data_IF_207527916931
#
_entry.id   IF_207527916931
#
_cell.length_a   1.000
_cell.length_b   1.000
_cell.length_c   1.000
_cell.angle_alpha   90.00
_cell.angle_beta   90.00
_cell.angle_gamma   90.00
#
_symmetry.space_group_name_H-M   'P 1'
#
loop_
_entity.id
_entity.type
_entity.pdbx_description
1 polymer ?
#
# COMPACT_ATOMS: atom_id res chain seq x y z
N UNK A 1 23.87 -104.77 10.96
CA UNK A 1 23.54 -105.37 12.42
C UNK A 1 23.07 -104.77 13.80
N UNK A 2 22.36 -104.32 14.05
CA UNK A 2 21.36 -104.36 15.31
C UNK A 2 21.65 -103.01 15.77
N UNK A 3 20.19 -102.35 16.23
CA UNK A 3 19.56 -102.25 17.48
C UNK A 3 19.89 -101.32 18.32
N UNK A 4 19.81 -100.49 19.49
CA UNK A 4 18.14 -100.17 19.80
C UNK A 4 18.20 -98.63 20.19
N UNK A 5 17.14 -98.27 20.15
CA UNK A 5 16.02 -97.78 21.04
C UNK A 5 16.49 -97.36 22.52
N UNK A 6 16.22 -96.16 23.10
CA UNK A 6 15.77 -95.81 23.92
C UNK A 6 15.02 -94.16 23.93
N UNK A 7 14.14 -94.77 24.77
CA UNK A 7 12.93 -93.90 24.85
C UNK A 7 13.48 -92.90 26.86
N UNK A 8 13.04 -91.92 26.92
CA UNK A 8 12.38 -91.21 27.87
C UNK A 8 13.11 -89.57 28.69
N UNK A 9 12.43 -88.80 28.55
CA UNK A 9 11.22 -88.35 29.69
C UNK A 9 11.91 -87.20 30.01
N UNK A 10 11.01 -85.77 29.88
CA UNK A 10 10.63 -84.83 30.25
C UNK A 10 11.47 -84.03 31.49
N UNK A 11 11.90 -82.65 31.52
CA UNK A 11 11.90 -81.72 32.47
C UNK A 11 11.40 -80.59 31.88
N UNK A 12 9.95 -79.82 32.19
CA UNK A 12 9.77 -78.72 31.54
C UNK A 12 10.36 -77.85 32.67
N UNK A 13 11.43 -76.78 32.55
CA UNK A 13 11.90 -75.49 33.23
C UNK A 13 11.23 -74.66 32.44
N UNK A 14 10.52 -74.15 33.16
CA UNK A 14 9.87 -72.58 32.90
C UNK A 14 10.72 -71.50 33.68
N UNK A 15 11.80 -71.35 32.86
CA UNK A 15 12.62 -69.78 33.38
C UNK A 15 11.39 -69.04 33.04
N UNK A 16 11.08 -68.26 33.41
CA UNK A 16 10.30 -66.68 34.02
C UNK A 16 11.22 -65.71 33.87
N UNK A 17 11.35 -65.44 32.13
CA UNK A 17 12.85 -64.56 32.07
C UNK A 17 11.64 -63.31 32.10
N UNK A 18 11.71 -62.30 33.14
CA UNK A 18 11.05 -60.53 33.56
C UNK A 18 11.75 -60.24 31.80
N UNK A 19 11.60 -60.23 30.61
CA UNK A 19 11.80 -59.46 29.34
C UNK A 19 10.86 -57.77 29.79
N UNK A 20 12.47 -57.13 30.32
CA UNK A 20 12.21 -55.47 30.07
C UNK A 20 11.36 -55.43 28.63
N UNK A 21 10.23 -54.97 28.71
CA UNK A 21 9.80 -54.63 27.00
C UNK A 21 10.91 -53.32 26.53
N UNK A 22 11.36 -54.03 26.03
CA UNK A 22 12.34 -52.45 24.96
C UNK A 22 11.54 -52.45 23.67
N UNK A 23 10.57 -50.95 24.74
CA UNK A 23 9.80 -50.57 23.72
C UNK A 23 10.26 -49.91 22.40
N UNK A 24 10.91 -50.30 21.71
CA UNK A 24 11.83 -49.99 20.20
C UNK A 24 11.13 -49.78 19.11
N UNK A 25 9.60 -49.15 19.29
CA UNK A 25 8.94 -48.90 18.13
C UNK A 25 10.22 -47.60 17.76
N UNK A 26 10.09 -48.12 16.18
CA UNK A 26 10.99 -46.23 15.63
C UNK A 26 9.66 -45.42 15.49
N UNK A 27 10.34 -44.68 15.08
CA UNK A 27 9.51 -43.12 14.84
C UNK A 27 8.72 -43.03 13.81
N UNK A 28 8.96 -44.13 13.00
CA UNK A 28 8.23 -44.04 11.97
C UNK A 28 6.60 -45.22 12.04
N UNK A 29 6.52 -46.02 12.53
CA UNK A 29 5.78 -46.95 13.83
C UNK A 29 4.47 -45.68 14.31
N UNK A 30 5.51 -45.08 14.99
CA UNK A 30 4.42 -44.61 15.63
C UNK A 30 3.86 -42.79 15.36
N UNK A 31 4.75 -42.55 14.03
CA UNK A 31 3.25 -41.81 13.19
C UNK A 31 2.45 -42.44 12.47
N UNK A 32 2.99 -43.65 12.38
CA UNK A 32 1.89 -44.10 11.78
C UNK A 32 0.73 -45.04 12.60
N UNK A 33 0.80 -45.05 13.16
CA UNK A 33 -0.16 -45.15 14.74
C UNK A 33 -0.71 -44.26 15.25
N UNK A 34 -0.45 -42.76 14.85
CA UNK A 34 -1.41 -41.32 15.15
C UNK A 34 -1.13 -41.38 16.45
N UNK A 35 0.36 -41.75 17.18
CA UNK A 35 -0.14 -41.75 18.79
C UNK A 35 0.82 -40.85 19.35
N UNK A 36 0.20 -39.38 19.64
CA UNK A 36 0.97 -38.13 19.97
C UNK A 36 1.60 -37.87 21.17
N UNK A 37 0.87 -39.06 22.48
CA UNK A 37 1.61 -39.07 23.05
C UNK A 37 2.55 -39.86 23.19
N UNK A 38 3.20 -40.84 22.47
CA UNK A 38 4.16 -42.00 22.56
C UNK A 38 4.90 -40.58 21.54
N UNK A 39 4.81 -40.19 20.60
CA UNK A 39 5.77 -39.37 19.41
C UNK A 39 6.33 -38.42 20.89
N UNK A 40 5.56 -37.60 21.37
CA UNK A 40 6.19 -36.47 22.33
C UNK A 40 7.20 -36.90 23.31
N UNK A 41 6.90 -38.51 23.94
CA UNK A 41 7.79 -38.53 24.66
C UNK A 41 8.85 -39.06 24.40
N UNK A 42 8.41 -39.69 22.88
CA UNK A 42 9.88 -40.23 22.19
C UNK A 42 10.76 -39.11 21.70
N UNK A 43 10.49 -37.70 21.44
CA UNK A 43 11.20 -36.65 21.09
C UNK A 43 11.67 -35.77 22.02
N UNK A 44 10.78 -36.16 23.26
CA UNK A 44 11.88 -35.53 24.63
C UNK A 44 12.47 -36.26 25.09
N UNK A 45 12.71 -37.97 24.86
CA UNK A 45 13.83 -38.71 25.04
C UNK A 45 15.19 -38.42 23.66
N UNK A 46 14.91 -38.33 22.67
CA UNK A 46 15.86 -38.02 22.25
C UNK A 46 16.77 -36.56 22.46
N UNK A 47 15.67 -35.46 22.47
CA UNK A 47 16.63 -34.43 22.97
C UNK A 47 17.34 -34.93 24.13
N UNK A 48 17.04 -35.76 25.28
CA UNK A 48 17.78 -35.68 26.47
C UNK A 48 19.10 -36.53 25.62
N UNK A 49 19.02 -37.36 24.76
CA UNK A 49 20.18 -38.14 24.71
C UNK A 49 20.87 -37.14 23.92
N UNK A 50 20.59 -36.71 22.87
CA UNK A 50 21.21 -35.10 22.07
C UNK A 50 21.95 -34.45 22.78
N UNK A 51 21.45 -34.26 23.94
CA UNK A 51 22.06 -33.12 25.34
C UNK A 51 23.42 -34.16 25.87
N UNK A 52 22.78 -35.75 26.21
CA UNK A 52 24.31 -36.30 26.35
C UNK A 52 24.88 -36.54 25.21
N UNK A 53 25.14 -36.01 24.21
CA UNK A 53 26.01 -36.85 23.52
C UNK A 53 26.55 -35.18 22.71
N UNK A 54 25.96 -33.98 22.86
CA UNK A 54 26.60 -33.28 23.08
C UNK A 54 27.49 -32.90 24.44
N UNK A 55 27.13 -32.47 25.27
CA UNK A 55 28.06 -32.78 26.31
C UNK A 55 29.06 -33.86 26.32
N UNK A 56 29.18 -35.15 26.14
CA UNK A 56 30.07 -35.87 25.96
C UNK A 56 31.04 -35.50 24.65
N UNK A 57 30.50 -34.88 23.20
CA UNK A 57 31.51 -34.16 22.45
C UNK A 57 32.40 -33.31 22.86
N UNK A 58 31.21 -32.36 23.51
CA UNK A 58 31.89 -31.21 23.98
C UNK A 58 33.59 -31.10 25.20
N UNK A 59 33.27 -32.40 25.60
CA UNK A 59 34.11 -32.94 26.60
C UNK A 59 35.41 -34.03 25.69
N UNK A 60 35.26 -34.55 24.45
CA UNK A 60 36.17 -35.43 23.81
C UNK A 60 36.57 -34.44 22.75
N UNK A 61 36.11 -33.75 22.20
CA UNK A 61 36.70 -32.76 21.28
C UNK A 61 37.56 -31.80 21.33
N UNK A 62 39.21 -32.45 21.38
CA UNK A 62 39.88 -31.34 21.89
C UNK A 62 41.18 -31.30 20.81
N UNK A 63 40.28 -31.42 19.86
CA UNK A 63 40.34 -30.61 18.68
C UNK A 63 39.67 -29.39 18.63
N UNK A 64 40.26 -28.22 18.53
CA UNK A 64 40.13 -26.85 18.68
C UNK A 64 40.07 -26.34 17.59
N UNK A 65 38.77 -26.97 16.65
CA UNK A 65 38.25 -26.80 15.77
C UNK A 65 38.19 -25.35 15.35
N UNK A 66 39.24 -24.05 14.78
CA UNK A 66 38.94 -22.59 14.86
C UNK A 66 37.84 -22.49 13.64
N UNK A 67 36.60 -21.93 13.52
CA UNK A 67 35.70 -21.30 12.64
C UNK A 67 36.33 -20.40 12.04
N UNK A 68 36.65 -20.45 10.39
CA UNK A 68 36.59 -18.91 9.99
C UNK A 68 35.27 -18.28 9.69
N UNK A 69 34.58 -17.05 10.54
CA UNK A 69 33.73 -16.51 10.04
C UNK A 69 33.93 -15.01 9.92
N UNK A 70 33.09 -14.49 9.63
CA UNK A 70 33.15 -13.07 9.23
C UNK A 70 32.01 -12.29 10.40
N UNK A 71 32.90 -11.30 11.34
CA UNK A 71 32.27 -10.57 12.58
C UNK A 71 31.26 -9.32 12.27
N UNK A 72 30.38 -8.19 13.15
CA UNK A 72 30.51 -7.13 12.86
C UNK A 72 30.06 -6.49 14.21
N UNK A 73 30.53 -5.42 13.98
CA UNK A 73 30.39 -4.81 15.94
C UNK A 73 28.89 -4.29 15.36
N UNK A 74 28.54 -4.23 16.13
CA UNK A 74 27.17 -3.50 16.56
C UNK A 74 26.77 -1.96 17.01
N UNK A 75 25.73 -1.39 16.15
CA UNK A 75 26.12 0.25 16.90
C UNK A 75 24.84 0.25 16.57
N UNK A 76 24.04 1.52 17.59
CA UNK A 76 23.18 2.03 17.42
C UNK A 76 22.89 2.49 16.00
N UNK A 77 21.14 2.50 15.86
CA UNK A 77 21.36 2.99 14.12
C UNK A 77 19.56 3.39 14.37
N UNK A 78 19.19 3.51 13.46
CA UNK A 78 17.78 4.20 12.84
C UNK A 78 17.24 3.23 12.12
N UNK A 79 16.27 2.42 12.73
CA UNK A 79 15.21 1.40 12.53
C UNK A 79 14.18 1.19 12.09
N UNK A 80 13.65 1.51 10.26
CA UNK A 80 12.20 1.75 9.70
C UNK A 80 11.52 0.33 9.36
N UNK A 81 10.63 0.13 9.95
CA UNK A 81 9.91 -1.12 9.41
C UNK A 81 8.51 -0.28 8.61
N UNK A 82 8.95 -1.08 7.34
CA UNK A 82 7.92 -0.96 6.08
C UNK A 82 6.54 -1.69 5.69
N UNK A 83 5.79 -1.02 5.85
CA UNK A 83 4.49 -1.66 5.38
C UNK A 83 4.52 -1.87 3.36
N UNK A 84 4.34 -2.88 2.89
CA UNK A 84 4.75 -2.94 1.81
C UNK A 84 3.29 -3.04 0.93
N UNK A 85 2.98 -2.30 0.07
CA UNK A 85 1.41 -2.21 -0.38
C UNK A 85 1.60 -1.72 -1.70
N UNK A 86 0.17 -2.75 -2.54
CA UNK A 86 0.16 -1.86 -3.95
C UNK A 86 -0.98 -1.30 -4.03
N UNK A 87 -0.66 0.34 -4.85
CA UNK A 87 -1.54 1.14 -5.44
C UNK A 87 -1.79 1.41 -6.85
N UNK A 88 -2.98 2.35 -7.43
CA UNK A 88 -2.95 2.87 -8.42
C UNK A 88 -2.77 4.36 -8.40
N UNK A 89 -1.90 4.81 -9.48
CA UNK A 89 -1.57 6.10 -9.54
C UNK A 89 -2.70 6.67 -10.70
N UNK A 90 -3.26 7.66 -9.78
CA UNK A 90 -4.62 8.75 -9.85
C UNK A 90 -4.53 10.12 -10.06
N UNK A 91 -5.48 10.37 -10.69
CA UNK A 91 -5.71 11.96 -10.72
C UNK A 91 -7.34 12.37 -10.57
N UNK A 92 -7.66 13.41 -9.48
CA UNK A 92 -8.76 13.96 -10.02
C UNK A 92 -9.13 14.90 -10.81
N UNK A 93 -8.41 14.94 -12.03
CA UNK A 93 -8.56 15.53 -12.96
C UNK A 93 -8.47 15.05 -14.19
N UNK A 94 -9.29 14.03 -14.29
CA UNK A 94 -9.09 12.95 -15.20
C UNK A 94 -10.85 12.77 -15.41
N UNK A 95 -11.66 13.40 -16.71
CA UNK A 95 -13.07 13.28 -16.50
C UNK A 95 -13.53 13.04 -18.26
N UNK A 96 -14.70 12.36 -17.54
CA UNK A 96 -15.27 12.25 -19.60
C UNK A 96 -16.29 13.71 -19.58
N UNK A 97 -15.76 14.80 -20.74
CA UNK A 97 -17.05 15.61 -20.89
C UNK A 97 -18.43 14.96 -21.40
N UNK A 98 -18.99 15.44 -20.74
CA UNK A 98 -20.55 15.01 -21.40
C UNK A 98 -21.29 15.96 -21.76
N UNK A 99 -22.47 16.18 -22.76
CA UNK A 99 -23.09 17.30 -23.32
C UNK A 99 -24.08 17.48 -21.99
N UNK A 100 -24.52 18.77 -21.87
CA UNK A 100 -25.87 19.07 -20.92
C UNK A 100 -27.19 18.69 -21.65
N UNK A 101 -27.15 19.28 -22.93
CA UNK A 101 -28.25 19.18 -23.88
C UNK A 101 -27.48 18.13 -25.30
N UNK A 102 -29.02 17.42 -25.24
CA UNK A 102 -28.79 16.42 -26.73
C UNK A 102 -29.05 17.15 -27.99
N UNK A 103 -28.32 17.51 -28.89
CA UNK A 103 -28.39 17.77 -30.13
C UNK A 103 -27.17 17.70 -30.87
N UNK A 104 -27.12 18.31 -32.37
CA UNK A 104 -26.05 17.91 -33.59
C UNK A 104 -24.66 18.62 -32.94
N UNK A 105 -23.68 18.38 -32.90
CA UNK A 105 -21.96 19.41 -32.62
C UNK A 105 -22.19 19.77 -33.94
N UNK A 106 -22.32 20.79 -33.77
CA UNK A 106 -21.81 21.74 -34.84
C UNK A 106 -20.95 22.48 -34.67
N UNK A 107 -19.97 22.76 -34.01
CA UNK A 107 -18.28 22.83 -33.95
C UNK A 107 -17.86 21.95 -32.69
N UNK A 108 -16.25 21.50 -33.46
CA UNK A 108 -15.07 20.96 -32.91
C UNK A 108 -13.82 21.36 -32.61
N UNK A 109 -14.09 22.31 -31.55
CA UNK A 109 -12.85 23.59 -31.60
C UNK A 109 -11.65 22.54 -31.60
N UNK A 110 -11.25 21.74 -30.84
CA UNK A 110 -10.14 20.67 -30.24
C UNK A 110 -9.78 19.30 -30.81
N UNK A 111 -8.36 18.77 -30.51
CA UNK A 111 -8.12 17.83 -31.36
C UNK A 111 -7.42 17.01 -29.90
N UNK A 112 -7.21 15.51 -30.33
CA UNK A 112 -6.70 14.53 -29.48
C UNK A 112 -5.13 15.16 -28.45
N UNK A 113 -4.78 15.32 -28.04
CA UNK A 113 -3.59 16.29 -27.80
C UNK A 113 -3.37 17.49 -27.57
N UNK A 114 -4.36 17.90 -28.01
CA UNK A 114 -3.87 19.23 -27.87
C UNK A 114 -4.48 19.90 -26.04
N UNK A 115 -3.25 21.02 -25.91
CA UNK A 115 -3.75 21.62 -24.53
C UNK A 115 -4.47 22.29 -24.27
N UNK A 116 -5.26 22.25 -23.28
CA UNK A 116 -6.33 23.19 -22.89
C UNK A 116 -6.22 23.90 -22.13
N UNK A 117 -6.98 25.34 -22.09
CA UNK A 117 -6.89 25.91 -20.40
C UNK A 117 -8.70 26.16 -19.88
N UNK A 118 -8.93 26.48 -18.64
CA UNK A 118 -9.89 26.06 -18.10
C UNK A 118 -10.81 27.28 -18.53
N UNK A 119 -12.13 26.96 -18.85
CA UNK A 119 -12.94 27.91 -19.87
C UNK A 119 -13.14 27.71 -21.10
N UNK A 120 -11.99 27.39 -21.34
CA UNK A 120 -11.84 27.38 -23.13
C UNK A 120 -12.87 26.59 -24.01
N UNK A 121 -13.87 27.02 -25.10
CA UNK A 121 -14.63 26.62 -25.96
C UNK A 121 -14.23 25.39 -26.50
N UNK A 122 -14.83 24.36 -26.10
CA UNK A 122 -14.17 22.72 -27.06
C UNK A 122 -15.36 22.25 -28.10
N UNK A 123 -16.22 22.40 -27.58
CA UNK A 123 -17.19 21.78 -28.91
C UNK A 123 -18.44 23.04 -28.15
N UNK A 124 -19.63 22.87 -29.62
CA UNK A 124 -20.61 23.79 -29.64
C UNK A 124 -21.62 22.60 -30.53
N UNK A 125 -23.40 21.95 -29.25
CA UNK A 125 -23.88 21.51 -30.05
C UNK A 125 -24.95 22.63 -30.37
N UNK A 126 -25.83 22.46 -31.73
CA UNK A 126 -27.19 23.38 -32.18
C UNK A 126 -27.54 23.79 -30.67
N UNK A 127 -28.12 24.99 -30.90
CA UNK A 127 -28.93 25.62 -29.68
C UNK A 127 -30.27 25.47 -30.04
N UNK A 128 -30.62 25.15 -31.14
CA UNK A 128 -32.21 24.83 -31.81
C UNK A 128 -32.65 26.28 -31.53
N UNK A 129 -32.02 27.57 -31.70
CA UNK A 129 -32.94 28.80 -32.05
C UNK A 129 -33.15 29.65 -30.86
N UNK A 130 -32.22 29.20 -29.37
CA UNK A 130 -31.89 29.54 -28.07
C UNK A 130 -31.09 30.62 -28.08
N UNK A 131 -29.93 30.73 -29.29
CA UNK A 131 -29.59 32.23 -29.59
C UNK A 131 -30.49 33.40 -29.58
N UNK A 132 -31.52 33.25 -31.16
CA UNK A 132 -32.71 33.96 -31.11
C UNK A 132 -33.52 34.67 -30.15
N UNK A 133 -33.81 33.61 -29.51
CA UNK A 133 -34.35 33.86 -28.23
C UNK A 133 -33.91 34.95 -27.70
N UNK A 134 -32.84 34.43 -27.21
CA UNK A 134 -32.31 35.32 -26.29
C UNK A 134 -31.90 36.94 -26.42
N UNK A 135 -31.44 37.00 -28.19
CA UNK A 135 -31.93 38.16 -28.56
C UNK A 135 -32.71 39.07 -28.65
N UNK A 136 -33.92 38.30 -29.21
CA UNK A 136 -35.45 39.02 -29.00
C UNK A 136 -35.85 39.44 -27.47
N UNK A 137 -35.44 38.85 -26.27
CA UNK A 137 -35.50 38.93 -24.79
C UNK A 137 -34.24 40.01 -25.08
N UNK A 138 -33.35 40.22 -25.00
CA UNK A 138 -32.38 41.05 -24.85
C UNK A 138 -32.97 42.80 -25.26
N UNK A 139 -33.41 42.65 -26.15
CA UNK A 139 -34.16 43.95 -27.43
C UNK A 139 -35.67 44.34 -26.18
N UNK A 140 -36.29 43.38 -25.71
CA UNK A 140 -37.68 43.64 -25.24
C UNK A 140 -36.72 44.39 -23.25
N UNK A 141 -36.18 43.82 -23.14
CA UNK A 141 -34.84 44.11 -21.78
C UNK A 141 -34.95 45.34 -21.58
N UNK A 142 -34.17 45.81 -23.09
CA UNK A 142 -33.36 47.13 -23.14
C UNK A 142 -34.41 48.31 -23.43
N UNK A 143 -35.80 47.52 -23.94
CA UNK A 143 -36.84 48.96 -23.94
C UNK A 143 -37.67 49.29 -22.54
N UNK A 144 -37.64 48.23 -21.96
CA UNK A 144 -38.13 48.22 -20.46
C UNK A 144 -37.32 48.79 -19.52
N UNK A 145 -36.03 48.44 -19.94
CA UNK A 145 -34.59 49.49 -18.73
C UNK A 145 -34.90 50.87 -19.42
N UNK A 146 -34.88 51.24 -20.92
CA UNK A 146 -35.21 53.00 -20.89
C UNK A 146 -36.57 53.08 -20.56
N UNK A 147 -37.39 52.65 -20.49
CA UNK A 147 -38.58 52.77 -19.95
C UNK A 147 -38.31 53.14 -18.37
N UNK A 148 -38.36 52.22 -17.90
CA UNK A 148 -38.14 52.35 -16.25
C UNK A 148 -37.05 53.71 -16.25
N UNK A 149 -35.96 53.88 -16.41
CA UNK A 149 -35.22 54.92 -16.82
C UNK A 149 -35.71 56.18 -17.01
N UNK A 150 -36.70 56.32 -17.78
CA UNK A 150 -37.36 57.92 -17.68
C UNK A 150 -38.48 57.92 -16.87
N UNK A 151 -38.91 56.57 -16.51
CA UNK A 151 -39.71 57.00 -15.28
C UNK A 151 -39.42 57.30 -13.70
N UNK A 152 -38.42 56.63 -13.97
CA UNK A 152 -37.67 57.25 -12.21
C UNK A 152 -36.81 58.36 -12.58
N UNK A 153 -36.33 59.07 -13.42
CA UNK A 153 -35.93 60.42 -13.11
C UNK A 153 -36.98 61.46 -13.28
N UNK A 154 -38.74 61.02 -14.10
CA UNK A 154 -39.78 62.08 -14.17
C UNK A 154 -40.18 61.65 -12.60
N UNK A 155 -40.19 60.49 -11.75
CA UNK A 155 -40.91 60.48 -9.98
C UNK A 155 -39.87 61.13 -9.42
N UNK A 156 -38.09 60.81 -9.55
CA UNK A 156 -37.56 61.78 -9.29
C UNK A 156 -37.41 63.20 -8.82
N UNK A 157 -37.88 63.91 -9.89
CA UNK A 157 -38.77 64.90 -10.06
C UNK A 157 -39.84 65.37 -9.59
N UNK A 158 -40.49 64.37 -8.99
CA UNK A 158 -41.88 64.51 -8.33
C UNK A 158 -43.00 64.62 -9.27
N UNK A 159 -43.00 64.18 -10.73
CA UNK A 159 -43.34 64.27 -12.12
C UNK A 159 -44.19 62.70 -11.98
N UNK A 160 -45.33 62.40 -12.47
CA UNK A 160 -45.97 61.53 -12.59
C UNK A 160 -46.57 60.10 -11.18
N UNK A 161 -47.00 59.38 -11.39
CA UNK A 161 -47.62 58.49 -10.26
C UNK A 161 -46.61 57.07 -10.09
N UNK A 162 -46.43 57.18 -8.86
CA UNK A 162 -45.38 55.65 -8.28
C UNK A 162 -46.16 54.58 -8.67
N UNK A 163 -47.50 54.21 -8.88
CA UNK A 163 -47.61 53.00 -9.62
C UNK A 163 -46.68 53.31 -11.14
N UNK A 164 -47.10 54.22 -12.52
CA UNK A 164 -45.99 53.83 -13.10
C UNK A 164 -45.05 53.41 -13.15
N UNK A 165 -44.07 54.34 -11.91
CA UNK A 165 -42.87 53.81 -11.41
C UNK A 165 -42.21 52.46 -11.00
N UNK A 166 -43.47 51.87 -10.48
CA UNK A 166 -43.08 50.27 -9.55
C UNK A 166 -43.68 49.19 -10.99
N UNK A 167 -44.86 50.02 -11.31
CA UNK A 167 -44.81 49.20 -12.63
C UNK A 167 -43.05 48.82 -13.57
N UNK A 168 -42.92 49.91 -14.04
CA UNK A 168 -41.95 49.54 -15.08
C UNK A 168 -40.80 49.06 -14.42
N UNK A 169 -40.22 49.15 -12.88
CA UNK A 169 -39.65 48.56 -12.41
C UNK A 169 -39.34 47.10 -12.63
N UNK A 170 -40.83 47.02 -12.17
CA UNK A 170 -41.59 45.48 -12.24
C UNK A 170 -40.85 44.54 -13.65
N UNK A 171 -41.52 44.90 -14.36
CA UNK A 171 -41.42 44.92 -15.90
C UNK A 171 -39.59 45.04 -16.26
N UNK A 172 -39.21 45.69 -15.71
CA UNK A 172 -37.59 45.77 -16.31
C UNK A 172 -36.74 44.46 -15.41
N UNK A 173 -37.47 43.78 -14.65
CA UNK A 173 -36.77 42.96 -13.39
C UNK A 173 -37.52 41.58 -14.13
N UNK A 174 -38.46 41.55 -14.66
CA UNK A 174 -39.02 40.29 -14.90
C UNK A 174 -38.43 39.87 -16.30
N UNK A 175 -37.81 41.07 -17.24
CA UNK A 175 -37.53 40.66 -18.56
C UNK A 175 -35.86 40.65 -17.92
N UNK A 176 -35.05 40.97 -17.19
CA UNK A 176 -33.83 40.48 -16.88
C UNK A 176 -33.36 39.37 -16.30
N UNK A 177 -34.74 38.93 -15.77
CA UNK A 177 -34.22 37.51 -15.37
C UNK A 177 -35.04 36.44 -16.42
N UNK A 178 -35.95 36.31 -17.17
CA UNK A 178 -36.18 36.01 -18.32
C UNK A 178 -35.01 35.90 -19.25
N UNK A 179 -34.17 37.34 -19.63
CA UNK A 179 -33.22 37.15 -20.38
C UNK A 179 -31.84 35.89 -19.89
N UNK A 180 -31.91 36.52 -18.27
CA UNK A 180 -31.21 35.53 -17.51
C UNK A 180 -31.25 33.99 -17.52
N UNK A 181 -32.32 33.60 -17.52
CA UNK A 181 -32.91 32.03 -17.78
C UNK A 181 -32.15 31.74 -19.35
N UNK A 182 -32.80 32.48 -19.90
CA UNK A 182 -32.81 32.56 -21.46
C UNK A 182 -30.78 32.08 -21.67
N UNK A 183 -30.07 32.88 -21.19
CA UNK A 183 -28.56 32.97 -21.47
C UNK A 183 -28.30 31.83 -20.54
N UNK A 184 -28.70 30.99 -19.65
CA UNK A 184 -28.48 29.89 -18.68
C UNK A 184 -28.87 28.79 -19.57
N UNK A 185 -29.66 28.95 -20.63
CA UNK A 185 -29.80 27.72 -21.35
C UNK A 185 -29.19 27.80 -22.50
N UNK A 186 -28.94 28.99 -22.94
CA UNK A 186 -28.03 28.72 -24.53
C UNK A 186 -26.50 28.23 -23.91
N UNK A 187 -26.35 28.59 -22.89
CA UNK A 187 -24.62 28.45 -22.10
C UNK A 187 -24.71 26.81 -21.66
N UNK A 188 -25.86 26.08 -21.80
CA UNK A 188 -25.38 24.63 -22.05
C UNK A 188 -25.80 24.31 -23.25
N UNK A 189 -25.42 24.50 -24.46
CA UNK A 189 -25.29 24.42 -25.69
C UNK A 189 -23.68 24.42 -25.67
N UNK A 190 -23.12 24.87 -25.05
CA UNK A 190 -21.45 25.54 -25.16
C UNK A 190 -20.39 24.15 -24.18
N UNK A 191 -19.74 23.32 -24.67
CA UNK A 191 -19.06 22.91 -23.89
C UNK A 191 -17.49 23.46 -23.58
N UNK A 192 -17.42 23.70 -22.34
CA UNK A 192 -16.15 24.49 -21.57
C UNK A 192 -15.27 23.28 -21.03
N UNK A 193 -14.36 23.45 -21.35
CA UNK A 193 -12.92 22.95 -19.72
C UNK A 193 -13.53 23.33 -18.83
N UNK A 194 -13.62 22.35 -17.50
CA UNK A 194 -13.82 22.96 -16.47
C UNK A 194 -12.61 23.24 -15.58
N UNK A 195 -11.30 22.26 -16.23
CA UNK A 195 -9.96 22.86 -15.65
C UNK A 195 -8.83 22.50 -16.69
N UNK A 196 -7.56 23.21 -16.56
CA UNK A 196 -6.55 23.21 -17.18
C UNK A 196 -6.03 21.72 -17.70
N UNK A 197 -5.83 20.89 -19.07
CA UNK A 197 -5.47 19.84 -18.95
C UNK A 197 -5.10 19.52 -20.93
N UNK A 198 -5.16 18.49 -20.72
CA UNK A 198 -5.00 17.84 -22.11
C UNK A 198 -5.57 17.18 -22.83
N UNK A 199 -6.56 17.51 -23.56
CA UNK A 199 -7.20 16.75 -24.52
C UNK A 199 -6.80 14.90 -24.95
N UNK A 200 -6.97 13.86 -24.13
CA UNK A 200 -6.40 12.85 -24.18
C UNK A 200 -7.05 12.14 -25.51
N UNK A 201 -8.05 12.10 -25.61
CA UNK A 201 -9.13 11.42 -27.04
C UNK A 201 -10.37 12.26 -27.23
N UNK A 202 -11.03 11.71 -28.14
CA UNK A 202 -12.17 12.40 -28.90
C UNK A 202 -13.00 11.49 -29.62
N UNK A 203 -14.55 11.63 -29.16
CA UNK A 203 -14.80 10.08 -29.46
C UNK A 203 -16.34 10.33 -30.65
N UNK A 204 -16.24 12.01 -30.56
CA UNK A 204 -17.51 12.20 -31.82
C UNK A 204 -16.52 13.38 -32.92
N UNK A 205 -17.61 13.44 -33.52
CA UNK A 205 -17.20 14.69 -34.94
C UNK A 205 -18.07 15.28 -35.24
N UNK A 206 -17.69 16.16 -35.77
CA UNK A 206 -18.95 17.44 -35.96
C UNK A 206 -20.02 16.77 -36.95
N UNK A 207 -21.31 17.23 -36.71
CA UNK A 207 -22.37 16.63 -37.36
C UNK A 207 -23.08 15.71 -36.75
N UNK A 208 -22.25 14.67 -35.94
CA UNK A 208 -22.25 13.95 -35.08
C UNK A 208 -23.98 14.41 -34.12
N UNK A 209 -24.86 13.45 -34.28
CA UNK A 209 -25.73 13.92 -33.11
C UNK A 209 -25.11 13.58 -31.93
N UNK A 210 -25.38 14.10 -30.42
CA UNK A 210 -24.91 13.75 -29.28
C UNK A 210 -25.72 14.33 -28.12
N UNK A 211 -25.40 13.25 -27.29
CA UNK A 211 -26.48 13.24 -26.23
C UNK A 211 -25.63 12.77 -24.43
N UNK A 212 -25.99 13.27 -23.54
CA UNK A 212 -25.22 12.23 -22.33
C UNK A 212 -25.50 11.02 -22.78
N UNK A 213 -24.61 10.40 -21.95
CA UNK A 213 -24.50 8.76 -22.02
C UNK A 213 -22.92 8.33 -21.78
N UNK A 214 -22.41 7.32 -21.54
CA UNK A 214 -21.54 6.46 -20.89
C UNK A 214 -20.37 6.48 -21.99
N UNK A 215 -20.76 7.24 -22.85
CA UNK A 215 -19.31 7.00 -24.28
C UNK A 215 -18.96 8.92 -24.00
N UNK A 216 -19.77 9.83 -23.74
CA UNK A 216 -19.40 11.24 -23.50
C UNK A 216 -18.18 12.04 -24.65
N UNK A 217 -17.94 12.74 -24.61
CA UNK A 217 -17.07 13.50 -25.85
C UNK A 217 -16.38 13.41 -26.51
N UNK A 218 -15.56 13.87 -25.39
CA UNK A 218 -13.78 13.51 -25.10
C UNK A 218 -13.43 13.58 -23.46
N UNK A 219 -11.75 12.95 -23.49
CA UNK A 219 -11.70 12.71 -22.26
C UNK A 219 -10.54 14.22 -21.81
N UNK A 220 -10.70 14.71 -20.85
CA UNK A 220 -9.34 16.09 -20.43
C UNK A 220 -8.84 15.01 -18.84
N UNK A 221 -7.81 15.41 -19.16
CA UNK A 221 -6.79 15.01 -18.04
C UNK A 221 -5.91 16.11 -17.15
N UNK A 222 -5.87 16.24 -16.50
CA UNK A 222 -4.65 17.20 -15.87
C UNK A 222 -3.36 15.99 -15.08
N UNK A 223 -1.94 15.85 -15.75
CA UNK A 223 -1.11 14.90 -15.10
C UNK A 223 -0.38 16.03 -14.09
N UNK A 224 -0.63 17.17 -13.84
CA UNK A 224 0.48 18.29 -12.48
C UNK A 224 -0.02 17.39 -11.23
N UNK A 225 -1.17 17.06 -10.56
CA UNK A 225 -1.80 16.71 -9.54
C UNK A 225 -2.26 15.23 -9.03
N UNK A 226 -0.74 14.39 -9.82
CA UNK A 226 -1.10 13.05 -9.50
C UNK A 226 -0.80 12.48 -7.79
N UNK A 227 -1.32 11.24 -7.38
CA UNK A 227 -1.11 10.52 -6.48
C UNK A 227 -1.39 9.17 -6.70
N UNK A 228 -1.12 8.32 -5.71
CA UNK A 228 -1.36 7.00 -5.66
C UNK A 228 -2.37 6.73 -4.68
N UNK A 229 -3.65 5.56 -4.95
CA UNK A 229 -4.56 5.61 -4.19
C UNK A 229 -4.22 3.92 -3.89
N UNK A 230 -4.28 3.58 -2.11
CA UNK A 230 -4.41 2.00 -1.96
C UNK A 230 -5.19 2.62 -0.96
N UNK A 231 -4.99 1.26 -0.33
CA UNK A 231 -6.21 0.23 0.75
C UNK A 231 -5.00 0.03 2.06
N UNK A 232 -4.88 0.24 3.09
CA UNK A 232 -4.50 0.06 4.08
C UNK A 232 -5.38 -0.93 5.18
N UNK A 233 -4.72 -2.14 5.95
CA UNK A 233 -5.56 -2.62 7.03
C UNK A 233 -5.88 -1.61 8.23
N UNK A 234 -6.89 -1.66 8.75
CA UNK A 234 -7.85 -1.14 9.77
C UNK A 234 -6.36 -1.02 11.15
N UNK A 235 -5.99 -2.51 11.71
CA UNK A 235 -4.63 -2.48 12.45
C UNK A 235 -3.28 -0.78 12.13
N UNK A 236 -3.34 -0.64 11.28
CA UNK A 236 -2.35 0.78 11.09
C UNK A 236 -2.90 1.66 11.20
N UNK A 237 -4.37 1.94 11.71
CA UNK A 237 -5.08 2.90 12.46
C UNK A 237 -4.11 3.73 13.31
N UNK A 238 -3.80 4.76 13.27
CA UNK A 238 -3.10 5.62 14.15
C UNK A 238 -1.77 5.37 14.06
N UNK A 239 -1.08 4.49 12.92
CA UNK A 239 0.26 4.62 12.78
C UNK A 239 0.64 6.07 11.73
N UNK A 240 -0.12 5.91 10.98
CA UNK A 240 -0.08 6.67 10.10
C UNK A 240 -0.43 8.37 10.37
N UNK A 241 -0.08 9.27 9.42
CA UNK A 241 -0.27 10.42 9.97
C UNK A 241 -0.41 10.83 8.28
N UNK A 242 -1.00 12.07 8.09
CA UNK A 242 -0.56 13.10 7.22
C UNK A 242 0.27 14.10 7.05
N UNK A 243 1.04 13.43 5.95
CA UNK A 243 2.65 14.21 6.03
C UNK A 243 3.54 12.43 5.89
N UNK A 244 3.36 11.86 6.43
CA UNK A 244 3.72 10.85 6.25
C UNK A 244 5.04 10.46 5.19
N UNK A 245 5.98 10.31 5.18
CA UNK A 245 6.69 10.00 3.60
C UNK A 245 6.84 8.58 3.14
N UNK A 246 6.28 8.48 2.44
CA UNK A 246 6.52 7.27 1.87
C UNK A 246 7.63 6.79 0.49
N UNK A 247 7.88 5.83 0.14
CA UNK A 247 8.82 5.62 -0.38
C UNK A 247 7.54 4.82 -2.23
N UNK A 248 7.74 5.32 -3.31
CA UNK A 248 6.80 4.80 -4.04
C UNK A 248 7.30 4.18 -5.77
N UNK A 249 7.31 3.23 -5.63
CA UNK A 249 8.23 2.38 -6.84
C UNK A 249 7.31 2.31 -7.85
N UNK A 250 7.24 2.17 -9.07
CA UNK A 250 7.05 2.54 -10.19
C UNK A 250 7.32 1.57 -10.99
N UNK A 251 6.87 0.45 -11.11
CA UNK A 251 7.52 -0.84 -11.79
C UNK A 251 7.40 -0.30 -13.49
N UNK A 252 6.46 -0.05 -14.02
CA UNK A 252 6.45 0.65 -15.51
C UNK A 252 7.52 1.21 -16.05
N UNK A 253 8.41 2.02 -15.09
CA UNK A 253 8.82 3.20 -15.20
C UNK A 253 10.54 3.18 -14.61
N UNK A 254 10.88 1.54 -13.75
CA UNK A 254 11.70 1.38 -12.74
C UNK A 254 12.23 2.44 -12.44
N UNK A 255 11.26 3.30 -11.58
CA UNK A 255 11.72 4.99 -10.98
C UNK A 255 11.27 4.78 -9.79
N UNK A 256 12.03 5.55 -8.51
CA UNK A 256 11.47 5.24 -7.63
C UNK A 256 10.89 7.08 -7.31
N UNK A 257 10.20 7.59 -6.53
CA UNK A 257 9.13 8.71 -6.09
C UNK A 257 9.18 8.82 -4.50
N UNK A 258 9.63 9.79 -4.11
CA UNK A 258 9.50 10.26 -2.78
C UNK A 258 7.91 10.99 -2.61
N UNK A 259 7.30 10.00 -2.27
CA UNK A 259 5.85 10.95 -2.00
C UNK A 259 5.29 11.38 -0.61
N UNK A 260 4.17 11.69 -0.27
CA UNK A 260 3.48 12.07 1.49
C UNK A 260 2.26 11.61 1.74
N UNK A 261 1.61 11.08 2.40
CA UNK A 261 0.34 10.89 2.81
C UNK A 261 -0.09 12.48 2.86
N UNK A 262 -1.28 12.48 1.82
CA UNK A 262 -2.15 13.96 1.74
C UNK A 262 -2.96 13.60 2.05
N UNK A 263 -4.03 12.17 2.26
CA UNK A 263 -5.56 12.24 2.86
C UNK A 263 -5.42 10.31 3.18
N UNK A 264 -5.96 10.25 4.87
CA UNK A 264 -6.21 9.38 5.07
C UNK A 264 -7.77 9.29 4.94
N UNK A 265 -8.40 7.77 4.77
CA UNK A 265 -9.98 7.86 4.50
C UNK A 265 -10.54 7.75 6.35
N UNK A 266 -11.75 7.90 6.23
CA UNK A 266 -11.92 8.04 7.82
C UNK A 266 -13.45 7.26 7.67
N UNK A 267 -13.07 6.32 6.60
CA UNK A 267 -14.29 5.11 6.18
C UNK A 267 -13.38 3.97 6.22
N UNK A 268 -14.10 2.79 7.50
CA UNK A 268 -13.45 1.79 6.99
C UNK A 268 -14.50 0.67 6.37
N UNK A 269 -13.87 -0.05 5.27
CA UNK A 269 -14.50 -0.83 4.06
C UNK A 269 -14.79 -2.12 5.05
N UNK A 270 -16.20 -2.67 5.63
CA UNK A 270 -16.27 -3.20 6.13
C UNK A 270 -16.09 -4.80 5.49
N UNK A 271 -16.15 -5.28 4.39
CA UNK A 271 -15.55 -6.44 3.98
C UNK A 271 -14.27 -6.84 3.37
N UNK A 272 -12.97 -6.11 3.84
CA UNK A 272 -11.92 -6.32 3.53
C UNK A 272 -11.47 -5.22 4.81
N UNK A 273 -11.89 -4.94 5.64
CA UNK A 273 -11.54 -4.01 7.01
C UNK A 273 -10.21 -3.12 6.44
N UNK A 274 -10.23 -2.63 5.70
CA UNK A 274 -9.24 -1.19 5.10
C UNK A 274 -10.09 -0.36 5.10
N UNK A 275 -8.73 1.15 5.49
CA UNK A 275 -8.80 2.32 4.99
C UNK A 275 -8.35 2.74 3.89
N UNK A 276 -8.86 3.86 2.68
CA UNK A 276 -7.95 4.67 2.02
C UNK A 276 -7.21 5.34 2.47
N UNK A 277 -6.18 5.36 1.46
CA UNK A 277 -4.80 6.39 2.05
C UNK A 277 -4.88 6.98 0.54
N UNK A 278 -4.49 8.15 0.24
CA UNK A 278 -3.66 9.05 -0.92
C UNK A 278 -2.04 9.34 -0.94
N UNK A 279 -1.29 9.17 -1.64
CA UNK A 279 -0.28 9.29 -1.54
C UNK A 279 0.29 10.01 -2.50
N UNK A 280 0.54 11.77 -2.47
CA UNK A 280 1.24 12.87 -3.53
C UNK A 280 2.25 12.57 -3.79
N UNK A 281 2.13 12.26 -5.31
CA UNK A 281 3.52 12.16 -5.75
C UNK A 281 3.63 12.83 -7.16
N UNK A 282 5.11 13.45 -7.21
CA UNK A 282 5.41 14.52 -7.86
C UNK A 282 5.56 14.06 -9.64
N UNK A 283 5.05 14.64 -10.61
CA UNK A 283 5.03 14.31 -12.09
C UNK A 283 5.61 15.18 -13.10
N UNK A 284 6.96 15.63 -12.73
CA UNK A 284 7.85 16.72 -13.60
C UNK A 284 8.35 16.39 -14.66
N UNK A 285 8.28 15.17 -15.23
CA UNK A 285 8.69 14.86 -16.06
C UNK A 285 7.39 14.34 -17.11
N UNK A 286 6.24 14.17 -16.35
CA UNK A 286 4.61 14.10 -16.89
C UNK A 286 4.60 12.49 -17.64
N UNK A 287 5.67 11.75 -16.92
CA UNK A 287 5.57 10.04 -17.67
C UNK A 287 4.76 9.39 -16.44
N UNK A 288 4.19 10.12 -15.63
CA UNK A 288 3.27 9.34 -14.78
C UNK A 288 1.90 9.11 -15.62
N UNK A 289 0.72 8.06 -15.76
CA UNK A 289 -0.13 7.95 -16.08
C UNK A 289 -1.61 7.67 -15.11
N UNK A 290 -2.18 7.94 -14.84
CA UNK A 290 -3.66 7.04 -14.21
C UNK A 290 -3.78 5.79 -15.04
N UNK A 291 -3.69 4.57 -13.44
CA UNK A 291 -3.88 2.96 -13.67
C UNK A 291 -2.91 2.53 -13.49
N UNK A 292 -1.48 3.33 -13.60
CA UNK A 292 -0.11 2.41 -13.63
C UNK A 292 0.00 1.84 -12.21
N UNK A 293 0.00 0.63 -12.14
CA UNK A 293 0.41 0.11 -10.62
C UNK A 293 1.90 1.02 -10.06
N UNK A 294 1.72 1.18 -8.87
CA UNK A 294 2.86 1.29 -7.91
C UNK A 294 2.96 0.77 -6.75
N UNK A 295 4.03 0.12 -6.37
CA UNK A 295 4.21 0.03 -4.92
C UNK A 295 4.94 0.67 -3.79
N UNK A 296 4.34 1.04 -2.89
CA UNK A 296 4.50 2.01 -1.96
C UNK A 296 5.14 0.89 -0.49
N UNK A 297 6.38 1.82 -0.29
CA UNK A 297 6.76 1.38 1.34
C UNK A 297 6.23 2.61 2.05
N UNK A 298 5.90 2.13 3.20
CA UNK A 298 5.18 3.21 3.93
C UNK A 298 5.80 2.88 5.41
N UNK A 299 6.50 3.99 5.91
CA UNK A 299 7.19 3.83 7.35
C UNK A 299 6.13 3.77 8.49
N UNK A 300 5.90 2.53 8.99
CA UNK A 300 4.43 1.81 9.94
C UNK A 300 5.21 2.57 11.47
N UNK A 301 6.43 1.92 11.65
CA UNK A 301 7.58 2.20 13.13
C UNK A 301 8.73 2.91 12.52
N UNK A 302 9.87 3.47 13.31
CA UNK A 302 10.82 4.08 13.52
C UNK A 302 11.23 3.90 15.04
N UNK A 303 12.52 3.73 14.88
CA UNK A 303 13.15 3.48 16.50
C UNK A 303 14.53 4.23 16.14
N UNK A 304 14.66 5.34 16.65
CA UNK A 304 16.08 6.02 16.42
C UNK A 304 17.33 5.45 17.14
N UNK A 305 17.47 4.72 18.06
CA UNK A 305 18.48 3.83 18.80
C UNK A 305 18.51 2.23 18.60
N UNK A 306 18.00 1.50 17.58
CA UNK A 306 17.83 0.04 17.81
C UNK A 306 19.01 -0.47 17.56
N UNK A 307 18.83 -1.42 17.98
CA UNK A 307 20.23 -2.80 17.91
C UNK A 307 19.58 -3.70 16.59
N UNK A 308 20.31 -3.55 15.18
CA UNK A 308 19.66 -4.39 14.25
C UNK A 308 20.86 -5.43 14.02
N UNK A 309 20.03 -6.57 13.34
CA UNK A 309 21.00 -7.47 13.06
C UNK A 309 20.52 -8.34 11.69
N UNK A 310 21.41 -8.98 10.82
CA UNK A 310 20.92 -9.79 9.55
C UNK A 310 19.93 -10.76 10.32
N UNK A 311 18.76 -10.96 9.46
CA UNK A 311 17.81 -11.89 9.70
C UNK A 311 17.96 -13.37 9.64
N UNK A 312 19.03 -13.64 8.67
CA UNK A 312 19.80 -14.63 8.58
C UNK A 312 21.00 -14.90 9.81
N UNK A 313 21.11 -14.27 10.46
CA UNK A 313 21.83 -14.69 11.70
C UNK A 313 21.50 -15.14 13.08
N UNK A 314 20.20 -14.88 13.46
CA UNK A 314 19.32 -15.05 14.38
C UNK A 314 18.92 -16.74 14.60
N UNK A 315 19.29 -17.50 14.98
CA UNK A 315 19.07 -19.10 15.14
C UNK A 315 18.18 -19.00 16.04
N UNK A 316 17.47 -20.13 15.69
CA UNK A 316 16.09 -20.97 17.48
C UNK A 316 17.26 -22.56 17.80
N UNK A 317 17.04 -22.24 19.01
CA UNK A 317 17.15 -23.74 19.98
C UNK A 317 16.05 -24.77 19.78
N UNK A 318 16.24 -25.89 20.42
CA UNK A 318 14.84 -26.98 19.97
C UNK A 318 14.17 -26.71 21.21
N UNK A 319 13.76 -25.54 21.82
CA UNK A 319 13.43 -25.04 22.62
C UNK A 319 11.91 -23.93 21.90
N UNK A 320 12.62 -23.49 21.30
CA UNK A 320 12.51 -22.19 20.85
C UNK A 320 12.64 -20.99 20.97
N UNK A 321 13.61 -20.78 21.66
CA UNK A 321 14.59 -19.48 22.12
C UNK A 321 14.95 -19.36 20.64
N UNK A 322 15.14 -17.43 20.90
CA UNK A 322 16.16 -17.05 19.95
C UNK A 322 17.31 -16.37 20.33
N UNK A 323 18.36 -17.21 19.60
CA UNK A 323 19.71 -16.39 19.91
C UNK A 323 20.70 -15.82 18.56
N UNK A 324 21.98 -15.31 18.73
CA UNK A 324 22.59 -15.15 18.23
C UNK A 324 24.17 -15.45 18.62
N UNK A 325 25.14 -15.54 18.01
CA UNK A 325 26.81 -15.82 18.37
C UNK A 325 27.26 -14.71 18.47
N UNK A 326 27.72 -14.58 19.83
CA UNK A 326 28.52 -12.89 19.77
C UNK A 326 30.20 -13.44 20.50
N UNK A 327 30.89 -12.69 19.63
CA UNK A 327 32.51 -13.31 19.78
C UNK A 327 33.05 -12.58 20.84
N UNK A 328 33.35 -13.38 21.85
CA UNK A 328 33.98 -12.98 23.63
C UNK A 328 35.38 -13.30 23.45
N UNK A 329 35.98 -12.36 24.32
CA UNK A 329 37.11 -12.46 24.74
C UNK A 329 38.10 -12.49 23.35
N UNK A 330 37.78 -11.64 22.66
CA UNK A 330 38.46 -10.74 21.35
C UNK A 330 39.91 -10.65 21.76
N UNK A 331 40.76 -11.27 20.78
CA UNK A 331 42.19 -11.11 21.15
C UNK A 331 42.83 -11.08 19.31
N UNK A 332 42.40 -9.72 18.96
CA UNK A 332 42.75 -9.25 17.66
C UNK A 332 41.44 -9.90 17.00
N UNK A 333 42.26 -11.31 15.76
CA UNK A 333 41.70 -12.11 15.09
C UNK A 333 41.13 -13.37 15.28
N UNK A 334 40.88 -13.65 16.85
CA UNK A 334 40.31 -14.97 17.53
C UNK A 334 39.93 -14.39 18.39
N UNK A 335 38.28 -14.87 18.93
CA UNK A 335 37.17 -14.93 19.49
C UNK A 335 37.01 -16.18 20.12
N UNK A 336 35.98 -15.89 20.90
CA UNK A 336 35.06 -17.65 21.60
C UNK A 336 33.95 -17.11 21.26
N UNK A 337 32.84 -18.26 20.73
CA UNK A 337 31.46 -18.34 20.44
C UNK A 337 30.97 -18.19 21.39
N UNK A 338 30.28 -17.19 22.00
CA UNK A 338 28.60 -17.56 23.14
C UNK A 338 27.44 -17.25 22.49
N UNK A 339 26.20 -18.08 22.99
CA UNK A 339 25.27 -18.12 22.31
C UNK A 339 24.13 -16.78 23.27
N UNK A 340 24.09 -15.97 22.75
CA UNK A 340 23.22 -14.66 23.24
C UNK A 340 21.70 -15.18 23.12
N UNK A 341 20.87 -15.22 24.25
CA UNK A 341 19.53 -15.22 24.27
C UNK A 341 19.17 -13.68 23.92
N UNK A 342 17.95 -13.73 22.85
CA UNK A 342 17.92 -12.58 22.02
C UNK A 342 16.12 -12.27 21.90
N UNK A 343 15.46 -11.09 22.58
CA UNK A 343 14.22 -11.11 21.88
C UNK A 343 14.45 -10.11 20.48
N UNK A 344 13.54 -10.96 19.58
CA UNK A 344 13.53 -9.93 18.66
C UNK A 344 12.04 -9.22 18.26
N UNK A 345 12.54 -7.97 17.68
CA UNK A 345 11.44 -6.86 17.77
C UNK A 345 10.83 -7.38 16.09
N UNK A 346 10.75 -6.06 15.19
CA UNK A 346 10.19 -6.10 13.92
C UNK A 346 11.54 -6.75 12.42
N UNK A 347 11.04 -6.74 12.07
CA UNK A 347 11.86 -7.08 10.90
C UNK A 347 11.74 -6.48 9.48
N UNK A 348 12.35 -6.21 8.61
CA UNK A 348 12.22 -5.21 7.60
C UNK A 348 13.90 -4.98 6.82
N UNK A 349 13.61 -5.49 5.73
CA UNK A 349 14.69 -5.30 4.70
C UNK A 349 15.56 -6.36 5.38
N UNK A 350 15.44 -7.53 5.34
CA UNK A 350 16.47 -8.26 5.97
C UNK A 350 17.21 -8.21 6.91
N UNK A 351 16.76 -7.05 7.71
CA UNK A 351 17.33 -6.74 9.06
C UNK A 351 16.41 -6.90 10.22
N UNK A 352 16.59 -7.57 11.17
CA UNK A 352 15.63 -7.51 12.64
C UNK A 352 16.29 -6.80 13.63
N UNK A 353 15.16 -6.19 14.04
CA UNK A 353 15.41 -5.76 15.55
C UNK A 353 15.44 -6.52 16.71
N UNK A 354 16.63 -5.96 17.56
CA UNK A 354 16.35 -6.72 18.88
C UNK A 354 16.22 -6.22 19.81
N UNK A 355 15.47 -6.18 20.70
CA UNK A 355 14.50 -5.75 21.87
C UNK A 355 15.43 -5.99 23.07
N UNK A 356 15.91 -7.04 23.43
CA UNK A 356 16.81 -7.30 24.43
C UNK A 356 17.98 -8.66 24.30
N UNK A 357 18.96 -8.37 24.87
CA UNK A 357 19.85 -9.81 24.95
C UNK A 357 21.27 -9.07 24.27
N UNK A 358 21.05 -8.06 23.55
CA UNK A 358 22.73 -7.32 22.60
C UNK A 358 22.63 -6.15 23.16
N UNK A 359 23.72 -5.87 23.37
CA UNK A 359 24.31 -4.18 23.57
C UNK A 359 24.52 -3.67 21.93
N UNK A 360 25.11 -2.17 22.42
CA UNK A 360 25.59 -1.32 21.36
C UNK A 360 27.50 -1.89 22.04
N UNK A 361 28.37 -2.43 20.67
CA UNK A 361 29.64 -2.52 20.81
C UNK A 361 29.58 -4.07 21.02
N UNK A 362 28.54 -4.62 21.14
CA UNK A 362 28.85 -6.63 20.79
C UNK A 362 29.00 -6.86 19.44
N UNK A 363 30.30 -8.25 19.08
CA UNK A 363 30.58 -8.57 18.17
C UNK A 363 29.87 -9.49 17.81
N UNK A 364 29.40 -9.42 16.99
CA UNK A 364 28.31 -10.61 16.39
C UNK A 364 29.12 -11.69 15.25
N UNK A 365 28.87 -12.74 15.20
CA UNK A 365 28.77 -13.31 13.66
C UNK A 365 27.91 -13.34 13.29
N UNK A 366 28.39 -12.95 11.46
CA UNK A 366 27.17 -12.73 10.68
C UNK A 366 27.75 -13.69 9.47
N UNK A 367 28.40 -14.37 9.25
CA UNK A 367 28.69 -15.34 8.33
C UNK A 367 29.43 -16.29 9.14
N UNK A 368 29.09 -17.94 8.66
CA UNK A 368 29.37 -19.05 9.39
C UNK A 368 28.46 -19.69 10.81
N UNK A 369 27.39 -19.07 10.54
CA UNK A 369 26.92 -19.10 12.20
C UNK A 369 26.38 -20.67 12.11
N UNK A 370 26.26 -21.73 11.09
CA UNK A 370 25.90 -22.46 10.76
C UNK A 370 26.63 -23.65 11.14
N UNK A 371 28.28 -23.27 11.24
CA UNK A 371 29.19 -24.22 11.16
C UNK A 371 29.53 -24.52 12.77
N UNK A 372 29.10 -23.13 13.55
CA UNK A 372 29.65 -22.89 15.08
C UNK A 372 28.73 -23.29 16.02
N UNK A 373 29.68 -23.81 17.35
CA UNK A 373 29.08 -23.99 18.45
C UNK A 373 29.29 -23.56 19.52
N UNK A 374 28.35 -23.08 20.67
CA UNK A 374 28.76 -22.48 21.71
C UNK A 374 30.82 -22.90 22.67
N UNK A 375 31.15 -22.32 22.96
CA UNK A 375 32.69 -22.09 23.17
C UNK A 375 33.64 -22.43 22.15
N UNK A 376 33.49 -22.66 21.17
CA UNK A 376 34.43 -23.01 19.92
C UNK A 376 34.86 -21.64 19.69
N UNK A 377 36.49 -22.10 19.13
CA UNK A 377 37.24 -20.75 18.65
C UNK A 377 37.18 -20.21 17.05
N UNK A 378 37.02 -18.69 17.23
CA UNK A 378 36.42 -18.22 16.21
C UNK A 378 37.66 -17.61 15.92
N UNK A 379 38.26 -17.74 14.01
CA UNK A 379 38.93 -17.01 13.26
C UNK A 379 38.52 -15.84 12.30
N UNK A 380 38.77 -14.58 12.75
CA UNK A 380 37.91 -13.82 11.78
C UNK A 380 38.85 -12.33 11.43
#
# INVERSE_FOLDING_TARGET
>A
MTKQIFILLTAVTLVVSCGQKDNNQTVDQLIAAKNNKELQARKAAIQADLAKIEAALATLNVRKEEALVSVATLKDTVFNHYLDIQGSVETKENILIQPEMPGTLVALNVKAGQRVSKGQLLARVDDGGSSQQVASLETQYQLAKTTFERQKNLWSQKIGSEIQYLQAQTQMLSLQRSVAQAKAMLSKTEIRAPFSGTIDEVFVERGQVVSAGPQGLMRIVNLNNMYVSTSIPESYIGKLKVGTQVDVYLTSLNKNYKGKVRQIGNFINPNNRSFGIEVSIPNPENLLRPNQVAKLKVIDYTVKNAIVVPSNVIQEDGKGNQFVFVATNSNGKTATAKKAMVTTGKSSDNVTEILSGLSANDIIVIEGVNTISEGMKLNF
#
